data_IF_535122309549
#
_entry.id   IF_535122309549
#
_cell.length_a   1.000
_cell.length_b   1.000
_cell.length_c   1.000
_cell.angle_alpha   90.00
_cell.angle_beta   90.00
_cell.angle_gamma   90.00
#
_symmetry.space_group_name_H-M   'P 1'
#
loop_
_entity.id
_entity.type
_entity.pdbx_description
1 polymer ?
#
# COMPACT_ATOMS: atom_id res chain seq x y z
N UNK A 1 -10.19 -13.46 2.68
CA UNK A 1 -9.34 -14.49 2.83
C UNK A 1 -7.63 -14.41 2.73
N UNK A 2 -7.18 -13.69 1.66
CA UNK A 2 -6.10 -13.37 1.82
C UNK A 2 -5.55 -12.34 2.76
N UNK A 3 -5.79 -11.42 3.33
CA UNK A 3 -5.88 -10.97 4.14
C UNK A 3 -5.52 -11.65 5.60
N UNK A 4 -6.32 -12.44 5.69
CA UNK A 4 -6.50 -13.35 6.48
C UNK A 4 -5.23 -14.52 6.52
N UNK A 5 -5.00 -14.82 5.37
CA UNK A 5 -3.20 -15.55 5.35
C UNK A 5 -2.37 -14.56 5.87
N UNK A 6 -2.06 -13.71 5.39
CA UNK A 6 -1.24 -12.43 5.61
C UNK A 6 -0.84 -12.05 7.32
N UNK A 7 -1.86 -12.18 7.89
CA UNK A 7 -2.19 -11.83 9.23
C UNK A 7 -1.46 -13.12 9.75
N UNK A 8 -1.80 -13.92 9.39
CA UNK A 8 -1.12 -15.63 10.26
C UNK A 8 0.26 -15.39 9.82
N UNK A 9 0.63 -15.49 8.52
CA UNK A 9 2.22 -15.15 8.14
C UNK A 9 2.09 -14.39 6.98
N UNK A 10 3.15 -13.34 7.14
CA UNK A 10 3.52 -12.74 6.28
C UNK A 10 4.37 -13.20 4.95
N UNK A 11 5.25 -13.79 5.51
CA UNK A 11 6.49 -14.20 4.53
C UNK A 11 5.93 -15.52 4.06
N UNK A 12 5.09 -16.37 4.53
CA UNK A 12 4.55 -17.13 3.34
C UNK A 12 3.43 -16.51 2.06
N UNK A 13 2.78 -15.77 2.73
CA UNK A 13 2.04 -14.81 2.00
C UNK A 13 2.44 -14.21 0.61
N UNK A 14 3.52 -13.46 1.12
CA UNK A 14 4.19 -12.73 -0.19
C UNK A 14 5.40 -13.56 -0.87
N UNK A 15 5.46 -14.83 -0.33
CA UNK A 15 5.99 -15.83 -1.56
C UNK A 15 5.81 -16.34 -1.96
N UNK A 16 4.42 -17.41 -1.34
CA UNK A 16 3.64 -17.89 -2.56
C UNK A 16 2.88 -17.15 -3.53
N UNK A 17 2.26 -15.37 -3.58
CA UNK A 17 1.94 -14.97 -4.23
C UNK A 17 2.77 -14.21 -5.28
N UNK A 18 4.34 -14.18 -4.50
CA UNK A 18 5.34 -13.64 -5.37
C UNK A 18 6.54 -14.66 -6.20
N UNK A 19 6.01 -15.65 -6.02
CA UNK A 19 6.45 -16.80 -6.64
C UNK A 19 6.58 -16.43 -8.50
N UNK A 20 7.53 -16.85 -9.37
CA UNK A 20 7.53 -16.59 -10.51
C UNK A 20 6.11 -17.37 -11.37
N UNK A 21 5.79 -16.30 -12.05
CA UNK A 21 4.43 -16.46 -13.08
C UNK A 21 3.23 -16.22 -11.87
N UNK A 22 3.03 -16.76 -10.77
CA UNK A 22 2.03 -16.65 -9.51
C UNK A 22 1.76 -15.03 -9.84
N UNK A 23 2.78 -14.32 -9.68
CA UNK A 23 3.53 -12.82 -9.21
C UNK A 23 2.63 -12.21 -9.97
N UNK A 24 2.94 -12.32 -12.05
CA UNK A 24 2.29 -11.78 -12.96
C UNK A 24 0.22 -12.38 -12.79
N UNK A 25 -0.17 -13.41 -12.27
CA UNK A 25 -1.55 -13.50 -12.53
C UNK A 25 -2.02 -12.83 -11.42
N UNK A 26 -1.10 -12.47 -9.99
CA UNK A 26 -1.67 -12.17 -8.70
C UNK A 26 -1.69 -10.71 -9.02
N UNK A 27 -1.09 -10.11 -10.13
CA UNK A 27 -0.87 -8.50 -10.60
C UNK A 27 -2.61 -8.48 -11.73
N UNK A 28 -2.33 -9.07 -12.58
CA UNK A 28 -3.60 -9.34 -13.56
C UNK A 28 -4.92 -9.09 -12.29
N UNK A 29 -5.16 -10.07 -11.70
CA UNK A 29 -5.89 -10.27 -11.10
C UNK A 29 -5.77 -9.00 -9.80
N UNK A 30 -5.62 -8.88 -9.31
CA UNK A 30 -5.50 -7.20 -8.33
C UNK A 30 -5.59 -6.17 -9.09
N UNK A 31 -4.78 -5.93 -10.24
CA UNK A 31 -5.11 -4.45 -11.23
C UNK A 31 -6.59 -4.55 -11.92
N UNK A 32 -7.40 -5.55 -12.10
CA UNK A 32 -8.67 -5.87 -12.66
C UNK A 32 -9.91 -5.41 -11.65
N UNK A 33 -9.30 -6.26 -10.46
CA UNK A 33 -10.41 -5.88 -8.90
C UNK A 33 -10.15 -4.39 -8.36
N UNK A 34 -8.77 -4.03 -8.26
CA UNK A 34 -8.94 -2.83 -8.38
C UNK A 34 -9.47 -1.71 -9.34
N UNK A 35 -9.41 -1.66 -10.53
CA UNK A 35 -10.49 -1.67 -11.57
C UNK A 35 -11.77 -1.64 -11.29
N UNK A 36 -12.05 -2.83 -11.11
CA UNK A 36 -13.64 -3.18 -11.19
C UNK A 36 -14.42 -2.85 -9.96
N UNK A 37 -13.81 -2.67 -8.81
CA UNK A 37 -14.37 -2.21 -7.54
C UNK A 37 -14.60 -0.81 -7.70
N UNK A 38 -13.44 -0.28 -7.88
CA UNK A 38 -13.70 1.43 -7.86
C UNK A 38 -14.71 1.69 -9.34
N UNK A 39 -15.07 1.29 -10.27
CA UNK A 39 -16.26 1.56 -11.30
C UNK A 39 -17.67 1.56 -10.64
N UNK A 40 -17.63 0.36 -10.16
CA UNK A 40 -19.00 -0.53 -9.64
C UNK A 40 -18.98 -0.28 -8.37
N UNK A 41 -18.71 0.60 -7.05
CA UNK A 41 -18.74 1.03 -6.29
C UNK A 41 -18.74 -0.03 -4.84
N UNK A 42 -18.01 -0.89 -4.99
CA UNK A 42 -18.29 -2.29 -4.34
C UNK A 42 -16.80 -1.89 -3.13
N UNK A 43 -17.07 -1.07 -2.21
CA UNK A 43 -16.37 -0.65 -1.15
C UNK A 43 -15.54 -1.56 -0.44
N UNK A 44 -16.21 -2.44 -0.20
CA UNK A 44 -15.61 -3.58 1.17
C UNK A 44 -14.80 -4.50 0.24
N UNK A 45 -14.76 -4.71 -1.13
CA UNK A 45 -13.84 -5.49 -2.07
C UNK A 45 -12.76 -4.83 -2.32
N UNK A 46 -13.41 -3.53 -2.36
CA UNK A 46 -11.72 -2.42 -2.64
C UNK A 46 -11.13 -2.54 -1.69
N UNK A 47 -11.51 -2.14 -0.42
CA UNK A 47 -10.81 -2.04 0.99
C UNK A 47 -9.95 -3.78 1.16
N UNK A 48 -10.45 -4.70 0.87
CA UNK A 48 -9.92 -5.98 0.58
C UNK A 48 -8.87 -6.10 -0.24
N UNK A 49 -8.72 -5.56 -1.73
CA UNK A 49 -7.59 -5.55 -2.42
C UNK A 49 -6.71 -4.42 -2.26
N UNK A 50 -6.86 -3.11 -1.77
CA UNK A 50 -5.85 -2.34 -1.04
C UNK A 50 -5.30 -2.46 0.12
N UNK A 51 -5.53 -3.45 1.14
CA UNK A 51 -4.81 -3.96 1.94
C UNK A 51 -4.01 -5.63 1.67
N UNK A 52 -4.63 -6.02 0.83
CA UNK A 52 -4.17 -7.50 -0.18
C UNK A 52 -2.66 -6.50 -1.04
N UNK A 53 -2.93 -5.84 -1.58
CA UNK A 53 -1.51 -5.06 -1.84
C UNK A 53 -0.54 -4.92 -0.61
N UNK A 54 -1.11 -4.11 0.06
CA UNK A 54 -0.66 -3.41 0.89
C UNK A 54 0.40 -4.39 1.66
N UNK A 55 0.33 -5.57 1.92
CA UNK A 55 0.70 -6.40 3.08
C UNK A 55 1.56 -7.71 1.80
N UNK A 56 0.96 -7.62 0.32
CA UNK A 56 1.88 -7.91 -0.90
C UNK A 56 3.14 -7.19 -0.99
N UNK A 57 3.47 -5.94 -0.84
CA UNK A 57 4.37 -5.29 -0.88
C UNK A 57 5.65 -4.57 0.20
N UNK A 58 4.67 -4.80 1.51
CA UNK A 58 5.28 -4.24 2.76
C UNK A 58 6.77 -5.01 2.92
N UNK A 59 7.72 -3.66 2.97
CA UNK A 59 9.22 -4.58 3.13
C UNK A 59 9.71 -5.82 2.36
N UNK A 60 9.18 -5.44 1.06
CA UNK A 60 9.45 -6.25 0.05
C UNK A 60 9.80 -6.05 -1.16
N UNK A 61 10.97 -5.58 -1.94
CA UNK A 61 11.12 -4.48 -3.19
C UNK A 61 10.81 -5.41 -4.22
N UNK A 62 10.63 -6.71 -4.15
CA UNK A 62 10.82 -7.58 -5.36
C UNK A 62 9.28 -7.50 -5.96
N UNK A 63 8.14 -7.74 -4.45
CA UNK A 63 6.73 -7.43 -4.61
C UNK A 63 6.45 -6.03 -4.78
N UNK A 64 7.24 -4.87 -4.45
CA UNK A 64 7.09 -3.67 -4.94
C UNK A 64 7.24 -3.48 -6.19
N UNK A 65 7.78 -4.22 -7.03
CA UNK A 65 8.52 -3.60 -8.28
C UNK A 65 7.44 -4.37 -9.23
N UNK A 66 6.51 -5.51 -8.61
CA UNK A 66 5.36 -6.16 -9.52
C UNK A 66 4.49 -4.93 -9.36
N UNK A 67 4.24 -4.18 -8.57
CA UNK A 67 3.02 -3.87 -8.49
C UNK A 67 2.96 -2.25 -9.29
N UNK A 68 4.21 -1.74 -9.57
CA UNK A 68 4.61 -0.61 -10.67
C UNK A 68 4.86 -1.41 -12.11
N UNK A 69 4.67 -2.48 -12.16
CA UNK A 69 4.94 -3.19 -13.76
C UNK A 69 3.54 -3.45 -14.20
N UNK A 70 3.90 -3.98 -15.99
CA UNK A 70 3.09 -4.45 -16.71
C UNK A 70 2.29 -3.67 -17.26
N UNK A 71 1.17 -3.11 -18.44
CA UNK A 71 0.25 -1.70 -18.81
C UNK A 71 0.04 -1.06 -17.73
N UNK A 72 -0.12 -0.18 -18.70
CA UNK A 72 -0.45 1.09 -17.96
C UNK A 72 -2.05 0.97 -18.08
N UNK A 73 -2.68 1.53 -16.71
CA UNK A 73 -2.38 2.21 -15.76
C UNK A 73 -2.37 1.03 -14.82
N UNK A 74 -0.59 1.29 -14.31
CA UNK A 74 -0.26 -0.08 -13.31
C UNK A 74 -1.14 -0.31 -11.55
N UNK A 75 -0.85 -0.95 -11.15
CA UNK A 75 -1.81 -1.20 -9.85
C UNK A 75 -1.20 0.32 -8.89
N UNK A 76 -0.28 0.61 -9.01
CA UNK A 76 0.19 1.63 -8.50
C UNK A 76 -0.04 3.17 -8.78
N UNK A 77 -0.51 3.21 -10.04
CA UNK A 77 -0.94 4.65 -11.17
C UNK A 77 -2.62 4.11 -10.79
N UNK A 78 -3.24 3.06 -11.02
CA UNK A 78 -4.69 3.23 -10.21
C UNK A 78 -4.43 3.27 -8.61
N UNK A 79 -4.50 2.78 -7.99
CA UNK A 79 -4.67 3.41 -6.46
C UNK A 79 -4.25 4.89 -6.42
N UNK A 80 -3.30 5.56 -7.15
CA UNK A 80 -3.14 7.12 -7.52
C UNK A 80 -4.47 7.85 -7.44
N UNK A 81 -4.89 7.12 -8.17
CA UNK A 81 -6.45 7.75 -9.32
C UNK A 81 -7.52 7.21 -8.80
N UNK A 82 -7.72 6.75 -7.66
CA UNK A 82 -8.89 6.26 -6.41
C UNK A 82 -9.81 7.52 -6.65
N UNK A 83 -10.89 7.71 -6.36
CA UNK A 83 -11.77 8.79 -5.65
C UNK A 83 -11.00 9.30 -4.72
N UNK A 84 -11.42 10.81 -4.79
CA UNK A 84 -10.61 11.91 -3.67
C UNK A 84 -11.49 11.46 -2.16
N UNK A 85 -12.29 10.91 -1.99
CA UNK A 85 -12.46 9.93 -0.97
C UNK A 85 -11.69 9.63 0.13
N UNK A 86 -10.42 8.39 -1.01
CA UNK A 86 -9.63 7.70 -0.51
C UNK A 86 -8.39 8.81 -0.10
N UNK A 87 -8.59 10.07 -0.18
CA UNK A 87 -7.40 11.02 -0.26
C UNK A 87 -7.73 11.81 0.95
N UNK A 88 -9.12 11.97 1.46
CA UNK A 88 -9.80 13.34 2.23
C UNK A 88 -10.33 12.83 3.19
N UNK A 89 -11.09 11.45 3.54
CA UNK A 89 -11.60 10.84 4.53
C UNK A 89 -10.74 9.82 5.38
N UNK A 90 -10.68 10.40 6.75
CA UNK A 90 -9.83 9.84 7.61
C UNK A 90 -9.93 8.11 7.41
N UNK A 91 -11.32 7.34 7.31
CA UNK A 91 -11.89 6.47 7.31
C UNK A 91 -10.94 5.31 5.99
N UNK A 92 -10.62 6.03 5.11
CA UNK A 92 -10.64 5.48 3.90
C UNK A 92 -8.59 5.81 3.54
N UNK A 93 -8.20 7.09 3.88
CA UNK A 93 -6.87 7.11 4.23
C UNK A 93 -6.07 5.98 5.29
N UNK A 94 -6.58 5.60 5.67
CA UNK A 94 -6.36 4.57 7.01
C UNK A 94 -6.27 3.28 6.40
N UNK A 95 -6.57 3.05 4.85
CA UNK A 95 -6.39 2.35 4.05
C UNK A 95 -5.61 2.49 3.35
N UNK A 96 -5.61 3.05 2.45
CA UNK A 96 -4.84 3.79 1.31
C UNK A 96 -3.44 3.93 1.15
N UNK A 97 -3.30 5.02 2.62
CA UNK A 97 -2.21 5.68 2.30
C UNK A 97 -0.79 4.90 2.84
N UNK A 98 -1.34 4.07 4.10
CA UNK A 98 -0.42 3.22 4.55
C UNK A 98 -0.47 1.46 3.23
N UNK A 99 -0.90 1.65 2.39
CA UNK A 99 -0.60 0.60 1.17
C UNK A 99 0.16 1.39 0.29
N UNK A 100 -0.33 2.69 0.24
CA UNK A 100 0.94 3.58 -1.06
C UNK A 100 2.48 3.73 -0.24
N UNK A 101 2.88 3.81 1.10
CA UNK A 101 3.70 4.38 1.94
C UNK A 101 4.67 2.49 1.24
N UNK A 102 3.77 1.42 1.78
CA UNK A 102 4.18 0.10 1.62
C UNK A 102 5.09 -0.22 0.16
N UNK A 103 4.53 0.42 -0.92
CA UNK A 103 4.44 0.22 -1.86
C UNK A 103 6.07 1.36 -2.36
N UNK A 104 5.81 2.16 -1.83
CA UNK A 104 6.91 3.16 -2.01
C UNK A 104 8.40 2.62 -1.32
N UNK A 105 8.00 2.61 -0.27
CA UNK A 105 9.08 2.09 0.86
C UNK A 105 10.40 2.21 0.39
N UNK A 106 11.37 2.74 0.30
CA UNK A 106 12.86 2.18 -0.39
C UNK A 106 12.75 1.97 -1.41
N UNK A 107 11.81 2.60 -2.28
CA UNK A 107 12.24 1.86 -3.80
C UNK A 107 12.05 3.47 -4.44
N UNK A 108 12.89 4.16 -4.91
CA UNK A 108 13.02 5.53 -5.76
C UNK A 108 11.80 5.29 -6.51
N UNK A 109 12.01 4.31 -7.89
CA UNK A 109 11.07 4.44 -8.80
C UNK A 109 9.66 4.31 -8.73
N UNK A 110 9.26 3.54 -7.57
CA UNK A 110 7.56 3.59 -7.55
C UNK A 110 7.59 4.93 -6.82
N UNK A 111 8.32 5.51 -5.75
CA UNK A 111 7.80 7.07 -5.33
C UNK A 111 8.41 8.24 -6.45
N UNK A 112 9.20 7.75 -7.38
CA UNK A 112 8.73 8.78 -8.52
C UNK A 112 7.73 8.91 -9.57
N UNK A 113 6.54 7.55 -9.54
CA UNK A 113 5.51 7.37 -10.53
C UNK A 113 4.59 8.23 -9.31
N UNK A 114 4.69 7.59 -7.62
CA UNK A 114 3.82 8.28 -7.04
C UNK A 114 4.20 9.56 -7.30
N UNK A 115 4.92 10.32 -6.66
CA UNK A 115 5.05 12.34 -7.23
C UNK A 115 4.33 12.04 -8.61
N UNK A 116 4.43 12.15 -9.79
CA UNK A 116 3.57 12.58 -10.73
C UNK A 116 2.38 12.36 -10.61
N UNK A 117 1.74 11.64 -9.78
CA UNK A 117 0.32 10.99 -9.60
C UNK A 117 -0.26 11.89 -8.32
N UNK A 118 0.28 12.01 -7.54
CA UNK A 118 0.44 12.29 -6.23
C UNK A 118 1.26 13.32 -5.49
N UNK A 119 0.21 14.43 -4.76
CA UNK A 119 1.48 15.56 -4.03
C UNK A 119 1.97 14.53 -2.67
N UNK A 120 3.25 13.92 -2.45
CA UNK A 120 3.67 13.53 -1.48
C UNK A 120 3.59 14.22 -0.28
N UNK A 121 3.25 15.60 -0.01
CA UNK A 121 2.81 16.03 1.16
C UNK A 121 1.64 15.35 2.15
N UNK A 122 0.66 14.65 1.23
CA UNK A 122 -0.43 13.82 1.89
C UNK A 122 0.37 12.71 2.38
N UNK A 123 1.02 12.36 1.90
CA UNK A 123 1.48 11.14 2.75
C UNK A 123 2.61 11.20 4.23
N UNK A 124 3.22 12.72 3.74
CA UNK A 124 4.00 13.17 5.32
C UNK A 124 3.35 13.66 6.33
N UNK A 125 2.01 14.49 6.10
CA UNK A 125 1.34 14.42 6.82
C UNK A 125 0.44 13.66 7.49
N UNK A 126 -0.01 12.46 7.17
CA UNK A 126 -0.63 11.61 7.48
C UNK A 126 0.45 10.91 8.53
N UNK A 127 1.83 10.44 8.03
CA UNK A 127 2.81 9.68 9.09
C UNK A 127 3.13 10.84 10.34
N UNK A 128 3.08 12.63 9.95
CA UNK A 128 3.17 13.12 10.82
C UNK A 128 2.09 13.15 12.29
N UNK A 129 1.08 13.10 11.39
CA UNK A 129 -0.25 13.48 12.79
C UNK A 129 -0.10 12.12 13.44
N UNK A 130 -0.05 10.50 12.65
CA UNK A 130 0.04 9.56 13.49
C UNK A 130 1.29 9.06 14.06
N UNK A 131 2.32 9.46 14.02
CA UNK A 131 4.10 9.69 14.78
C UNK A 131 3.37 10.49 16.26
N UNK A 132 2.23 11.49 16.06
CA UNK A 132 2.01 12.37 17.03
C UNK A 132 0.61 11.31 18.08
N UNK A 133 0.20 11.24 17.36
CA UNK A 133 -1.27 10.05 17.88
C UNK A 133 -1.23 8.49 17.61
N UNK A 134 -0.63 8.09 18.97
CA UNK A 134 -0.77 6.16 18.63
C UNK A 134 -1.56 5.70 17.77
N UNK A 135 -1.07 5.53 16.39
CA UNK A 135 -0.87 4.69 15.43
C UNK A 135 -1.46 3.06 15.77
N UNK A 136 -1.20 2.56 16.80
CA UNK A 136 -1.39 1.63 17.58
C UNK A 136 -2.81 0.79 17.76
N UNK A 137 -3.85 1.51 18.06
CA UNK A 137 -4.77 1.19 18.13
C UNK A 137 -6.34 0.94 17.46
N UNK A 138 -6.18 1.29 15.97
CA UNK A 138 -7.30 1.35 15.35
C UNK A 138 -6.94 1.05 14.14
N UNK A 139 -5.70 0.36 13.76
CA UNK A 139 -4.90 -0.52 12.28
C UNK A 139 -4.91 -1.78 13.26
N UNK A 140 -5.62 -2.35 13.47
CA UNK A 140 -5.16 -3.76 14.21
C UNK A 140 -4.99 -4.74 13.67
N UNK A 141 -5.69 -4.96 11.97
CA UNK A 141 -5.73 -6.31 11.74
C UNK A 141 -4.93 -6.18 10.22
N UNK A 142 -3.66 -5.71 10.10
CA UNK A 142 -2.69 -6.04 8.91
C UNK A 142 -1.17 -5.63 9.35
N UNK A 143 -0.92 -6.90 8.82
CA UNK A 143 0.90 -7.06 9.36
C UNK A 143 1.55 -5.50 8.48
N UNK A 144 0.81 -4.59 8.05
CA UNK A 144 1.38 -3.16 7.69
C UNK A 144 1.56 -2.69 8.83
N UNK A 145 1.13 -3.04 9.92
CA UNK A 145 1.18 -2.11 11.25
C UNK A 145 1.92 -2.74 12.31
N UNK A 146 2.31 -3.52 12.64
CA UNK A 146 3.68 -4.35 12.84
C UNK A 146 4.64 -4.14 12.03
N UNK A 147 4.97 -4.32 10.85
CA UNK A 147 5.68 -3.75 9.94
C UNK A 147 6.66 -2.12 9.71
N UNK A 148 5.75 -1.69 10.43
CA UNK A 148 5.87 0.37 10.36
C UNK A 148 6.52 0.13 11.60
N UNK A 149 6.16 -0.94 12.71
CA UNK A 149 6.43 -0.61 13.84
C UNK A 149 7.84 -1.10 14.32
N UNK A 150 8.06 -2.06 13.13
CA UNK A 150 9.83 -2.27 13.44
C UNK A 150 10.79 -1.91 12.17
N UNK A 151 10.34 -0.47 11.42
CA UNK A 151 11.12 0.06 10.88
C UNK A 151 11.55 0.77 11.99
N UNK A 152 13.09 1.02 12.10
CA UNK A 152 14.26 1.67 13.16
C UNK A 152 13.94 3.30 13.21
N UNK A 153 13.06 3.84 12.12
CA UNK A 153 12.67 5.37 11.53
C UNK A 153 11.76 5.80 12.28
N UNK A 154 10.59 5.05 13.14
CA UNK A 154 9.53 5.93 13.49
C UNK A 154 10.01 7.12 14.74
N UNK A 155 11.11 7.71 13.76
CA UNK A 155 11.26 9.47 14.39
C UNK A 155 10.42 10.12 13.14
N UNK A 156 9.55 11.02 13.48
CA UNK A 156 8.53 11.42 12.34
C UNK A 156 9.90 12.32 11.42
N UNK A 157 10.83 12.67 11.28
CA UNK A 157 11.84 13.24 10.21
C UNK A 157 12.64 12.11 9.65
N UNK A 158 12.45 10.46 9.48
CA UNK A 158 13.03 9.76 8.30
C UNK A 158 12.13 9.20 7.70
N UNK A 159 10.95 9.46 7.81
CA UNK A 159 9.83 8.78 6.97
C UNK A 159 9.84 9.81 5.94
N UNK A 160 9.68 11.29 6.90
CA UNK A 160 9.64 12.22 5.99
C UNK A 160 10.79 12.52 4.51
N UNK A 161 12.01 11.91 4.78
CA UNK A 161 12.78 11.42 4.41
C UNK A 161 13.17 10.40 3.23
N UNK A 162 12.80 9.20 4.22
CA UNK A 162 12.19 8.28 3.04
C UNK A 162 10.93 8.89 1.81
N UNK A 163 9.63 9.70 2.13
CA UNK A 163 8.92 10.12 1.00
C UNK A 163 9.72 11.18 0.14
N UNK A 164 10.90 12.61 0.70
CA UNK A 164 11.19 13.52 0.11
C UNK A 164 12.51 13.46 -0.54
N UNK A 165 13.38 12.62 -0.44
CA UNK A 165 14.56 12.65 -1.41
C UNK A 165 14.60 11.34 -2.08
#
# INVERSE_FOLDING_TARGET
MLNHIATLDLQVFQQSLGEEGMSLEFRHIASYLVWYSSHHLCEELLHEVILCIGNFTVLNSDNQNIVQSGQSPTILQQLCSLPFQYFSDPRLTNILFPTLIAICYNNPSNKEILEQELSCVLLANFIEIGALGNFCKDLVISPLASAFSQCPTVSGQNVIQAVQR
#
